data_IF_361277036935
#
_entry.id   IF_361277036935
#
_cell.length_a   1.000
_cell.length_b   1.000
_cell.length_c   1.000
_cell.angle_alpha   90.00
_cell.angle_beta   90.00
_cell.angle_gamma   90.00
#
_symmetry.space_group_name_H-M   'P 1'
#
loop_
_entity.id
_entity.type
_entity.pdbx_description
1 polymer ?
#
# COMPACT_ATOMS: atom_id res chain seq x y z
N UNK A 1 -9.10 10.01 -11.54
CA UNK A 1 -10.57 9.42 -11.64
C UNK A 1 -11.50 10.33 -11.58
N UNK A 2 -11.72 11.88 -11.12
CA UNK A 2 -12.64 12.48 -11.32
C UNK A 2 -12.83 13.09 -13.01
N UNK A 3 -11.65 13.46 -13.61
CA UNK A 3 -11.51 13.82 -15.05
C UNK A 3 -11.99 12.54 -16.18
N UNK A 4 -11.74 11.93 -15.35
CA UNK A 4 -12.25 10.47 -16.17
C UNK A 4 -13.54 10.17 -16.13
N UNK A 5 -14.01 10.03 -14.83
CA UNK A 5 -15.43 10.31 -14.59
C UNK A 5 -16.44 11.30 -15.75
N UNK A 6 -15.61 12.56 -15.59
CA UNK A 6 -16.50 13.50 -16.27
C UNK A 6 -17.00 13.08 -17.64
N UNK A 7 -16.00 12.38 -18.39
CA UNK A 7 -16.02 11.66 -19.95
C UNK A 7 -16.87 10.79 -20.21
N UNK A 8 -18.13 9.81 -19.03
CA UNK A 8 -18.45 8.73 -19.13
C UNK A 8 -19.37 9.05 -18.87
N UNK A 9 -20.76 9.15 -19.69
CA UNK A 9 -21.80 9.40 -19.59
C UNK A 9 -22.41 8.66 -17.99
N UNK A 10 -23.34 9.25 -17.10
CA UNK A 10 -23.19 8.43 -15.75
C UNK A 10 -24.11 6.83 -16.48
N UNK A 11 -25.24 6.83 -17.60
CA UNK A 11 -25.68 6.04 -17.70
C UNK A 11 -24.90 4.75 -18.16
N UNK A 12 -23.60 5.16 -19.02
CA UNK A 12 -22.85 4.26 -18.99
C UNK A 12 -21.73 3.50 -18.13
N UNK A 13 -21.71 4.10 -17.12
CA UNK A 13 -20.57 3.72 -15.87
C UNK A 13 -21.49 2.55 -14.95
N UNK A 14 -22.62 1.27 -16.00
CA UNK A 14 -23.02 0.27 -15.18
C UNK A 14 -21.94 -0.12 -14.80
N UNK A 15 -21.44 -0.79 -14.76
CA UNK A 15 -20.22 -1.92 -14.89
C UNK A 15 -19.28 -1.44 -13.49
N UNK A 16 -18.84 0.16 -14.02
CA UNK A 16 -17.55 0.08 -13.42
C UNK A 16 -18.27 0.28 -12.06
N UNK A 17 -17.44 -0.26 -11.17
CA UNK A 17 -17.77 -0.44 -9.76
C UNK A 17 -16.59 -0.33 -8.75
N UNK A 18 -15.62 -0.74 -9.02
CA UNK A 18 -14.06 -1.22 -8.30
C UNK A 18 -13.20 -0.24 -8.90
N UNK A 19 -12.51 0.49 -7.93
CA UNK A 19 -11.21 1.03 -8.33
C UNK A 19 -9.84 0.14 -8.15
N UNK A 20 -9.15 -0.40 -8.84
CA UNK A 20 -8.49 -1.17 -8.43
C UNK A 20 -7.22 -0.55 -8.13
N UNK A 21 -6.46 -0.61 -6.86
CA UNK A 21 -5.24 -0.25 -6.70
C UNK A 21 -4.17 -1.60 -6.34
N UNK A 22 -3.54 -1.49 -7.88
CA UNK A 22 -2.31 -2.20 -7.85
C UNK A 22 -1.31 -2.11 -6.26
N UNK A 23 -0.37 -3.21 -6.12
CA UNK A 23 0.64 -2.76 -5.05
C UNK A 23 1.60 -1.46 -5.31
N UNK A 24 2.15 -0.70 -3.85
CA UNK A 24 2.95 0.45 -4.20
C UNK A 24 4.45 -0.20 -4.08
N UNK A 25 4.51 -0.31 -5.49
CA UNK A 25 5.57 -0.49 -5.19
C UNK A 25 7.41 0.74 -6.46
N UNK A 26 6.88 1.47 -5.24
CA UNK A 26 8.24 2.87 -5.39
C UNK A 26 9.28 2.24 -5.09
N UNK A 27 9.83 1.34 -4.32
CA UNK A 27 10.79 1.22 -4.26
C UNK A 27 11.45 1.95 -2.92
N UNK A 28 12.49 2.62 -2.82
CA UNK A 28 12.79 3.28 -1.52
C UNK A 28 11.99 5.04 -1.32
N UNK A 29 11.35 5.69 -2.31
CA UNK A 29 10.56 6.29 -1.89
C UNK A 29 9.94 6.64 -0.59
N UNK A 30 10.32 7.63 0.02
CA UNK A 30 9.79 8.03 1.30
C UNK A 30 9.47 9.23 1.73
N UNK A 31 9.72 10.33 1.02
CA UNK A 31 9.90 11.57 1.21
C UNK A 31 8.50 12.24 0.28
N UNK A 32 8.11 13.29 0.41
CA UNK A 32 6.97 14.29 -0.28
C UNK A 32 7.28 15.57 0.39
N UNK A 33 6.02 16.38 -0.50
CA UNK A 33 6.82 17.90 -0.23
C UNK A 33 6.10 18.35 0.84
N UNK A 34 5.55 18.02 1.62
CA UNK A 34 4.67 18.16 2.73
C UNK A 34 5.66 17.55 4.42
N UNK A 35 6.19 16.69 3.99
CA UNK A 35 6.88 15.73 4.92
C UNK A 35 7.58 16.22 6.25
N UNK A 36 8.19 17.37 5.94
CA UNK A 36 8.66 18.38 7.00
C UNK A 36 7.46 18.54 7.90
N UNK A 37 6.54 19.04 7.31
CA UNK A 37 5.33 19.73 8.12
C UNK A 37 4.62 18.72 8.54
N UNK A 38 4.58 17.59 7.72
CA UNK A 38 3.79 16.29 8.42
C UNK A 38 4.55 15.72 10.30
N UNK A 39 6.36 15.41 9.46
CA UNK A 39 7.07 15.03 11.05
C UNK A 39 6.63 16.15 11.73
N UNK A 40 6.68 17.45 11.84
CA UNK A 40 6.72 18.11 12.69
C UNK A 40 5.49 18.03 13.69
N UNK A 41 4.18 17.74 12.97
CA UNK A 41 2.82 17.81 13.72
C UNK A 41 2.54 16.35 14.05
N UNK A 42 3.35 15.65 13.89
CA UNK A 42 3.25 14.34 14.53
C UNK A 42 4.23 13.99 15.80
N UNK A 43 5.42 14.77 15.44
CA UNK A 43 6.53 14.27 16.49
C UNK A 43 6.81 15.71 17.39
N UNK A 44 6.51 16.47 16.76
CA UNK A 44 6.78 18.24 17.55
C UNK A 44 8.10 18.18 17.62
N UNK A 45 8.97 18.15 16.45
CA UNK A 45 10.39 18.67 16.32
C UNK A 45 10.77 18.47 15.36
N UNK A 46 11.75 19.10 14.72
CA UNK A 46 12.91 19.46 13.20
C UNK A 46 13.38 18.49 13.01
N UNK A 47 12.56 17.93 12.02
CA UNK A 47 13.09 16.67 11.26
C UNK A 47 14.69 17.15 10.44
N UNK A 48 14.54 18.67 10.14
CA UNK A 48 15.63 18.65 9.09
C UNK A 48 17.50 18.96 9.91
N UNK A 49 17.40 18.64 10.49
CA UNK A 49 18.99 18.58 11.24
C UNK A 49 19.47 17.39 11.56
N UNK A 50 18.35 16.20 11.53
CA UNK A 50 18.45 14.77 11.25
C UNK A 50 19.02 14.09 9.88
N UNK A 51 18.09 14.76 8.85
CA UNK A 51 18.35 14.27 7.43
C UNK A 51 19.76 13.15 6.87
N UNK A 52 20.76 13.81 7.83
CA UNK A 52 22.00 13.38 7.42
C UNK A 52 21.97 11.61 7.82
N UNK A 53 21.16 11.41 8.93
CA UNK A 53 21.00 10.21 8.67
C UNK A 53 20.66 8.78 8.23
N UNK A 54 19.57 9.42 7.16
CA UNK A 54 19.42 8.92 5.72
C UNK A 54 20.33 8.28 4.83
N UNK A 55 21.40 8.87 4.86
CA UNK A 55 22.32 8.14 4.41
C UNK A 55 23.61 7.42 4.90
N UNK A 56 23.02 7.08 6.48
CA UNK A 56 23.86 6.00 7.63
C UNK A 56 24.33 7.11 8.39
N UNK A 57 24.83 8.46 8.79
CA UNK A 57 25.30 9.47 9.31
C UNK A 57 24.99 9.58 10.57
N UNK A 58 25.84 9.38 12.09
CA UNK A 58 24.94 9.27 13.35
C UNK A 58 25.04 10.74 13.75
N UNK A 59 23.63 11.22 14.16
CA UNK A 59 23.38 12.54 13.97
C UNK A 59 23.61 12.64 15.85
N UNK A 60 24.19 13.29 16.88
CA UNK A 60 24.19 13.35 18.12
C UNK A 60 25.05 12.43 18.76
N UNK A 61 23.81 11.22 18.84
CA UNK A 61 24.07 9.89 19.19
C UNK A 61 23.30 8.62 18.34
N UNK A 62 23.99 7.31 18.38
CA UNK A 62 23.61 6.34 18.15
C UNK A 62 21.91 6.51 18.09
N UNK A 63 21.32 6.52 19.82
CA UNK A 63 20.47 6.28 20.20
C UNK A 63 19.32 7.43 19.51
N UNK A 64 19.91 8.58 19.50
CA UNK A 64 18.78 9.86 18.70
C UNK A 64 18.59 9.54 17.17
N UNK A 65 19.75 9.26 16.57
CA UNK A 65 19.24 8.78 15.86
C UNK A 65 18.61 7.92 14.94
N UNK A 66 18.30 6.68 15.91
CA UNK A 66 17.70 5.40 15.92
C UNK A 66 16.35 6.15 16.05
N UNK A 67 15.88 6.98 17.19
CA UNK A 67 14.89 6.89 17.44
C UNK A 67 14.42 7.72 16.46
N UNK A 68 15.00 9.27 15.57
CA UNK A 68 14.48 9.89 14.24
C UNK A 68 14.29 9.09 13.58
N UNK A 69 14.97 7.98 13.17
CA UNK A 69 14.90 7.17 12.13
C UNK A 69 13.60 6.28 12.46
N UNK A 70 13.06 5.90 13.00
CA UNK A 70 12.02 5.14 13.61
C UNK A 70 10.83 6.13 13.41
N UNK A 71 10.29 7.25 13.57
CA UNK A 71 9.76 8.32 13.58
C UNK A 71 9.59 8.68 12.25
N UNK A 72 10.20 8.63 11.33
CA UNK A 72 10.06 8.68 10.26
C UNK A 72 9.94 7.93 9.68
N UNK A 73 10.15 6.66 9.46
CA UNK A 73 9.22 5.15 9.03
C UNK A 73 8.28 5.16 9.49
N UNK A 74 7.79 5.15 10.94
CA UNK A 74 6.08 5.43 11.31
C UNK A 74 5.81 6.61 10.49
N UNK A 75 6.13 7.59 10.39
CA UNK A 75 5.60 8.59 9.45
C UNK A 75 4.98 8.00 8.00
N UNK A 76 5.99 7.69 7.45
CA UNK A 76 6.11 7.24 5.88
C UNK A 76 4.81 6.38 5.70
N UNK A 77 5.04 5.15 7.05
CA UNK A 77 3.57 3.86 7.14
C UNK A 77 2.57 4.65 7.03
N UNK A 78 2.08 5.66 8.18
CA UNK A 78 1.25 5.97 8.44
C UNK A 78 0.96 6.71 7.06
N UNK A 79 1.57 7.78 6.26
CA UNK A 79 0.84 8.53 5.20
C UNK A 79 0.51 7.36 4.10
N UNK A 80 1.16 6.44 3.97
CA UNK A 80 0.73 5.48 2.95
C UNK A 80 -0.46 5.11 3.30
N UNK A 81 -0.77 4.88 4.41
CA UNK A 81 -2.22 4.23 4.78
C UNK A 81 -3.34 5.38 4.74
N UNK A 82 -3.15 6.38 5.40
CA UNK A 82 -4.14 7.29 5.75
C UNK A 82 -3.93 8.27 4.34
N UNK A 83 -3.10 8.84 4.20
CA UNK A 83 -2.95 9.49 3.23
C UNK A 83 -3.34 9.36 1.66
N UNK A 84 -2.31 8.15 1.06
CA UNK A 84 -2.47 7.34 -0.14
C UNK A 84 -3.93 6.48 0.06
N UNK A 85 -3.92 5.49 0.72
CA UNK A 85 -4.60 4.77 0.53
C UNK A 85 -6.83 4.99 0.89
N UNK A 86 -6.57 5.64 1.75
CA UNK A 86 -7.76 5.94 2.38
C UNK A 86 -8.13 7.35 1.58
N UNK A 87 -7.18 7.82 1.44
CA UNK A 87 -7.33 9.19 0.79
C UNK A 87 -7.87 8.89 -1.14
N UNK A 88 -7.70 7.93 -1.65
CA UNK A 88 -8.07 7.24 -3.04
C UNK A 88 -9.64 6.66 -2.39
N UNK A 89 -9.81 5.93 -1.65
CA UNK A 89 -10.89 5.14 -1.00
C UNK A 89 -12.11 6.21 -1.00
N UNK A 90 -12.20 7.79 -0.30
CA UNK A 90 -12.31 8.66 -0.22
C UNK A 90 -13.28 9.11 -1.51
N UNK A 91 -12.24 9.58 -2.16
CA UNK A 91 -12.18 9.64 -3.35
C UNK A 91 -13.61 9.42 -3.95
N UNK A 92 -13.04 8.10 -4.24
CA UNK A 92 -13.64 6.67 -4.81
C UNK A 92 -15.04 6.46 -4.25
N UNK A 93 -15.52 6.64 -2.83
CA UNK A 93 -16.76 6.66 -2.43
C UNK A 93 -17.39 7.64 -2.84
N UNK A 94 -16.79 9.00 -3.22
CA UNK A 94 -17.59 10.49 -3.04
C UNK A 94 -18.48 9.80 -5.01
N UNK A 95 -17.80 9.40 -5.57
CA UNK A 95 -18.45 8.65 -7.07
C UNK A 95 -18.93 7.32 -7.05
N UNK A 96 -19.15 6.89 -5.55
CA UNK A 96 -19.90 5.58 -5.51
C UNK A 96 -19.11 4.21 -6.33
N UNK A 97 -18.10 4.56 -5.58
CA UNK A 97 -17.19 3.37 -6.37
C UNK A 97 -16.77 2.55 -4.70
N UNK A 98 -15.89 1.42 -5.14
CA UNK A 98 -15.39 0.44 -3.59
C UNK A 98 -13.73 0.89 -4.30
N UNK A 99 -13.03 0.10 -3.45
CA UNK A 99 -11.81 -0.01 -3.39
C UNK A 99 -11.83 -1.39 -3.07
N UNK A 100 -10.45 -1.77 -4.31
CA UNK A 100 -9.74 -3.17 -4.03
C UNK A 100 -8.19 -2.78 -4.21
N UNK A 101 -8.04 -3.73 -3.22
CA UNK A 101 -6.29 -3.08 -2.86
C UNK A 101 -5.59 -4.27 -2.85
N UNK A 102 -3.77 -4.45 -3.64
CA UNK A 102 -3.02 -5.31 -3.42
C UNK A 102 -2.73 -5.16 -1.57
N UNK A 103 -2.44 -6.07 -1.18
CA UNK A 103 -2.23 -5.77 0.40
C UNK A 103 -0.44 -6.22 -0.01
N UNK A 104 0.42 -5.44 -0.75
CA UNK A 104 1.45 -5.64 -0.88
C UNK A 104 2.69 -5.03 0.32
N UNK A 105 3.83 -5.62 0.24
CA UNK A 105 4.88 -5.22 1.73
C UNK A 105 6.06 -5.72 2.31
N UNK A 106 6.63 -6.68 1.68
CA UNK A 106 7.56 -7.61 1.88
C UNK A 106 8.78 -6.52 1.11
N UNK A 107 9.81 -6.80 1.22
CA UNK A 107 11.25 -6.96 0.53
C UNK A 107 11.08 -4.89 0.43
N UNK A 108 11.25 -4.98 1.97
CA UNK A 108 11.46 -3.45 2.12
C UNK A 108 10.49 -1.95 1.95
N UNK A 109 9.31 -2.57 1.23
CA UNK A 109 8.16 -1.87 1.43
C UNK A 109 8.02 -0.99 2.76
N UNK A 110 7.72 0.56 2.50
CA UNK A 110 7.88 1.31 3.80
C UNK A 110 6.45 1.69 4.25
N UNK A 111 5.62 0.55 4.00
CA UNK A 111 3.87 0.56 4.50
C UNK A 111 3.94 -0.45 5.83
N UNK A 112 3.16 -0.47 6.39
CA UNK A 112 2.60 -1.36 7.52
C UNK A 112 1.06 -2.36 6.66
N UNK A 113 1.45 -3.52 6.12
CA UNK A 113 0.55 -4.29 6.24
C UNK A 113 -0.45 -4.46 6.27
N UNK A 114 -0.78 -4.41 7.78
CA UNK A 114 -2.44 -4.62 8.51
C UNK A 114 -2.94 -3.37 8.61
N UNK A 115 -2.16 -2.42 8.53
CA UNK A 115 -2.56 -0.89 8.48
C UNK A 115 -3.48 -0.81 7.16
N UNK A 116 -2.05 -0.59 6.03
CA UNK A 116 -2.32 0.09 4.99
C UNK A 116 -3.53 -1.04 4.35
N UNK A 117 -3.64 -2.74 4.48
CA UNK A 117 -4.14 -3.03 3.97
C UNK A 117 -6.05 -2.47 4.91
N UNK A 118 -5.98 -2.41 5.62
CA UNK A 118 -7.72 -2.39 6.38
C UNK A 118 -8.02 -0.38 5.81
N UNK A 119 -7.12 -0.19 5.38
CA UNK A 119 -7.94 1.24 4.40
C UNK A 119 -8.79 1.24 3.04
N UNK A 120 -8.37 0.22 2.77
CA UNK A 120 -9.55 -0.58 1.29
C UNK A 120 -10.76 -0.97 1.70
N UNK A 121 -11.74 -0.84 0.90
CA UNK A 121 -13.03 -1.59 0.74
C UNK A 121 -12.59 -2.79 0.60
N UNK A 122 -11.23 -3.48 0.12
CA UNK A 122 -11.41 -5.10 -0.78
C UNK A 122 -9.87 -5.22 -0.51
N UNK A 123 -9.43 -6.12 -0.14
CA UNK A 123 -7.84 -6.71 0.01
C UNK A 123 -7.55 -7.84 -0.99
N UNK A 124 -6.07 -7.78 -0.97
CA UNK A 124 -5.88 -8.70 -1.70
C UNK A 124 -4.47 -9.40 -1.72
N UNK A 125 -4.01 -10.66 -1.49
CA UNK A 125 -3.03 -11.17 -1.53
C UNK A 125 -2.47 -11.23 -2.79
N UNK A 126 -0.94 -12.16 -2.99
CA UNK A 126 -0.65 -12.39 -4.11
C UNK A 126 -0.03 -13.83 -3.96
N UNK A 127 -0.45 -14.63 -5.36
CA UNK A 127 0.87 -16.11 -5.46
C UNK A 127 0.81 -16.23 -6.66
N UNK A 128 2.16 -16.57 -7.05
CA UNK A 128 2.92 -17.00 -7.87
C UNK A 128 2.96 -18.71 -8.70
N UNK A 129 2.48 -18.57 -10.06
CA UNK A 129 2.30 -19.80 -10.83
C UNK A 129 4.03 -20.27 -11.19
N UNK A 130 5.14 -19.66 -11.29
CA UNK A 130 6.68 -19.70 -11.43
C UNK A 130 7.10 -18.94 -10.88
N UNK A 131 8.43 -19.48 -9.99
CA UNK A 131 8.65 -18.63 -8.82
C UNK A 131 8.26 -18.92 -7.50
N UNK A 132 9.07 -18.24 -6.45
CA UNK A 132 8.49 -18.51 -5.05
C UNK A 132 8.14 -17.14 -4.79
N UNK A 133 7.57 -16.92 -4.28
CA UNK A 133 6.85 -15.39 -3.93
C UNK A 133 6.49 -15.53 -2.23
N UNK A 134 6.76 -16.61 -1.68
CA UNK A 134 6.44 -17.18 -0.33
C UNK A 134 4.55 -16.96 0.38
N UNK A 135 4.32 -17.00 1.27
CA UNK A 135 3.15 -17.03 1.54
C UNK A 135 2.86 -16.00 2.67
N UNK A 136 3.60 -14.80 2.65
CA UNK A 136 3.34 -13.66 3.65
C UNK A 136 1.93 -13.03 2.84
N UNK A 137 1.82 -12.56 1.41
CA UNK A 137 0.97 -11.58 1.17
C UNK A 137 -0.38 -12.54 1.33
N UNK A 138 -0.63 -13.38 0.94
CA UNK A 138 -1.83 -14.14 1.60
C UNK A 138 -2.12 -14.24 2.78
N UNK A 139 -1.41 -14.48 3.95
CA UNK A 139 -1.15 -14.44 4.89
C UNK A 139 -1.81 -13.22 5.81
N UNK A 140 -0.69 -12.31 5.20
CA UNK A 140 -0.78 -10.71 5.72
C UNK A 140 -2.35 -10.30 5.16
N UNK A 141 -2.97 -10.25 3.52
CA UNK A 141 -4.33 -10.27 3.26
C UNK A 141 -5.29 -10.87 4.81
N UNK A 142 -5.16 -11.77 4.49
CA UNK A 142 -6.09 -12.85 5.39
C UNK A 142 -6.24 -12.44 6.91
N UNK A 143 -5.33 -12.06 7.41
CA UNK A 143 -4.76 -11.27 8.82
C UNK A 143 -5.52 -9.97 8.74
N UNK A 144 -5.38 -9.33 7.92
CA UNK A 144 -5.98 -7.75 7.30
C UNK A 144 -7.83 -8.29 7.06
N UNK A 145 -7.94 -8.92 6.37
CA UNK A 145 -9.38 -9.52 6.37
C UNK A 145 -9.84 -9.62 7.89
N UNK A 146 -9.68 -10.49 8.40
CA UNK A 146 -10.11 -11.30 10.05
C UNK A 146 -10.15 -9.47 11.18
N UNK A 147 -8.75 -8.70 10.88
CA UNK A 147 -8.93 -7.60 11.56
C UNK A 147 -9.69 -6.53 11.38
N UNK A 148 -10.07 -5.96 9.78
CA UNK A 148 -10.97 -4.87 9.85
C UNK A 148 -12.24 -5.54 9.56
N UNK A 149 -12.69 -6.75 9.46
CA UNK A 149 -13.87 -7.51 9.15
C UNK A 149 -14.10 -7.60 7.53
N UNK A 150 -12.99 -7.78 6.75
CA UNK A 150 -13.80 -7.44 5.40
C UNK A 150 -14.23 -9.22 5.03
N UNK A 151 -15.29 -8.99 4.34
CA UNK A 151 -16.14 -9.95 3.85
C UNK A 151 -15.76 -11.01 2.63
N UNK A 152 -14.94 -10.12 2.33
CA UNK A 152 -13.72 -11.15 1.08
C UNK A 152 -12.23 -10.83 1.15
N UNK A 153 -11.62 -11.70 1.10
CA UNK A 153 -9.69 -11.65 0.59
C UNK A 153 -9.82 -12.44 -0.70
N UNK A 154 -9.18 -11.23 -1.26
CA UNK A 154 -9.11 -11.79 -2.90
C UNK A 154 -7.34 -12.24 -3.23
N UNK A 155 -7.17 -12.21 -4.15
CA UNK A 155 -5.62 -12.66 -4.52
C UNK A 155 -5.15 -12.67 -5.97
N UNK A 156 -4.22 -11.95 -6.30
CA UNK A 156 -3.67 -11.52 -7.40
C UNK A 156 -2.86 -13.09 -8.10
N UNK A 157 -3.61 -13.82 -8.66
CA UNK A 157 -3.15 -15.31 -9.15
C UNK A 157 -3.25 -15.88 -10.02
N UNK A 158 -1.22 -16.60 -10.08
CA UNK A 158 -1.08 -17.19 -11.17
C UNK A 158 -0.20 -16.23 -11.63
N UNK A 159 0.02 -14.93 -11.12
CA UNK A 159 1.55 -13.80 -11.93
C UNK A 159 2.87 -14.54 -11.58
N UNK A 160 3.57 -14.00 -12.38
CA UNK A 160 5.16 -13.95 -11.98
C UNK A 160 5.15 -15.26 -13.82
N UNK A 161 6.55 -14.89 -14.64
CA UNK A 161 7.18 -15.79 -15.43
C UNK A 161 6.50 -17.13 -16.04
N UNK A 162 7.41 -17.00 -17.06
CA UNK A 162 6.63 -18.40 -18.09
C UNK A 162 5.96 -17.83 -19.51
N UNK A 163 5.71 -19.06 -20.35
CA UNK A 163 5.50 -18.97 -21.27
C UNK A 163 4.22 -18.77 -21.66
N UNK A 164 3.48 -17.50 -22.48
CA UNK A 164 1.85 -17.42 -22.78
C UNK A 164 1.36 -18.50 -22.64
N UNK A 165 0.46 -18.72 -22.03
CA UNK A 165 -0.46 -19.63 -22.29
C UNK A 165 -0.11 -21.71 -21.78
N UNK A 166 1.05 -21.59 -21.19
CA UNK A 166 1.09 -22.51 -20.41
C UNK A 166 0.45 -22.74 -19.28
N UNK A 167 -0.36 -22.32 -18.87
CA UNK A 167 -0.79 -22.31 -17.67
C UNK A 167 -1.95 -23.35 -17.43
N UNK A 168 -2.24 -24.89 -17.18
CA UNK A 168 -2.93 -25.61 -17.57
C UNK A 168 -4.15 -26.00 -15.85
N UNK A 169 -5.32 -26.82 -16.09
CA UNK A 169 -5.87 -27.33 -14.50
C UNK A 169 -5.23 -27.88 -13.67
N UNK A 170 -3.90 -28.60 -14.12
CA UNK A 170 -3.27 -29.42 -13.06
C UNK A 170 -2.13 -28.33 -12.14
N UNK A 171 -1.80 -27.03 -13.28
CA UNK A 171 -0.84 -26.13 -12.37
C UNK A 171 -1.68 -25.53 -11.53
N UNK A 172 -3.07 -25.38 -11.61
CA UNK A 172 -4.04 -24.36 -10.52
C UNK A 172 -4.36 -25.47 -9.31
N UNK A 173 -3.96 -26.32 -9.23
CA UNK A 173 -4.60 -27.61 -8.13
C UNK A 173 -3.17 -27.89 -6.94
#
# INVERSE_FOLDING_TARGET
LSKTLKRIPAEDRKTFKIVVKDSYETGGQNWTDNMIEAFKEAYGYDPVPYIPALSGTVVGSPDITDRFLWDLRRLVADMVAYEYVAGLREVSHEHGLTTWLENYGHWGFPGEFLQYGGQSDEIAGEFWSFGDLGDIENKAASSCGHIYGKEKVWAESCTCGGSNFNLYPATMK
#
